data_IF_582065956129
#
_entry.id   IF_582065956129
#
_cell.length_a   1.000
_cell.length_b   1.000
_cell.length_c   1.000
_cell.angle_alpha   90.00
_cell.angle_beta   90.00
_cell.angle_gamma   90.00
#
_symmetry.space_group_name_H-M   'P 1'
#
loop_
_entity.id
_entity.type
_entity.pdbx_description
1 polymer ?
#
# COMPACT_ATOMS: atom_id res chain seq x y z
N UNK A 1 23.26 13.13 -9.04
CA UNK A 1 23.89 14.24 -8.22
C UNK A 1 21.85 14.78 -8.43
N UNK A 2 21.20 15.11 -8.59
CA UNK A 2 20.07 15.87 -8.40
C UNK A 2 19.24 15.59 -7.03
N UNK A 3 19.34 14.31 -6.79
CA UNK A 3 18.93 13.28 -5.70
C UNK A 3 19.52 13.71 -4.76
N UNK A 4 20.47 14.04 -4.33
CA UNK A 4 21.86 13.86 -3.04
C UNK A 4 21.44 15.81 -2.88
N UNK A 5 20.90 16.45 -4.01
CA UNK A 5 20.68 18.10 -3.38
C UNK A 5 19.52 18.51 -2.50
N UNK A 6 18.51 17.47 -3.02
CA UNK A 6 17.06 16.78 -2.45
C UNK A 6 17.04 17.17 -1.17
N UNK A 7 18.05 15.96 -0.59
CA UNK A 7 18.33 15.84 0.91
C UNK A 7 18.59 16.80 1.82
N UNK A 8 19.41 18.04 1.16
CA UNK A 8 19.68 19.42 1.42
C UNK A 8 18.07 20.31 1.63
N UNK A 9 17.42 19.76 0.61
CA UNK A 9 16.68 20.88 0.89
C UNK A 9 15.70 21.06 2.31
N UNK A 10 15.17 21.77 3.10
CA UNK A 10 14.43 22.25 4.33
C UNK A 10 13.24 21.64 4.32
N UNK A 11 12.82 22.04 3.10
CA UNK A 11 11.43 21.99 2.95
C UNK A 11 10.93 20.22 2.47
N UNK A 12 11.91 19.43 1.70
CA UNK A 12 12.00 18.16 1.94
C UNK A 12 12.43 17.54 2.70
N UNK A 13 13.25 17.82 4.29
CA UNK A 13 13.40 17.44 5.28
C UNK A 13 12.46 17.55 6.00
N UNK A 14 11.56 18.64 6.22
CA UNK A 14 10.45 18.78 6.99
C UNK A 14 9.53 17.50 6.61
N UNK A 15 9.02 17.49 5.21
CA UNK A 15 7.92 16.34 4.79
C UNK A 15 8.44 15.60 5.40
N UNK A 16 9.75 14.52 4.93
CA UNK A 16 10.40 13.41 5.72
C UNK A 16 10.01 13.13 7.24
N UNK A 17 10.48 14.65 7.34
CA UNK A 17 10.10 14.07 9.58
C UNK A 17 8.78 13.97 9.60
N UNK A 18 7.75 15.37 9.18
CA UNK A 18 6.65 14.79 9.44
C UNK A 18 6.11 13.59 8.92
N UNK A 19 6.31 12.67 7.79
CA UNK A 19 6.08 11.48 7.71
C UNK A 19 6.51 10.25 9.00
N UNK A 20 8.17 10.62 8.49
CA UNK A 20 8.89 9.75 9.87
C UNK A 20 7.96 10.07 11.15
N UNK A 21 7.33 11.10 11.51
CA UNK A 21 6.73 11.24 13.21
C UNK A 21 5.54 10.21 12.86
N UNK A 22 4.74 10.82 12.05
CA UNK A 22 3.21 10.26 12.02
C UNK A 22 3.52 8.87 12.25
N UNK A 23 4.59 8.10 10.85
CA UNK A 23 4.48 6.72 11.15
C UNK A 23 5.01 5.96 12.66
N UNK A 24 5.94 6.61 13.28
CA UNK A 24 6.35 6.34 14.44
C UNK A 24 5.12 6.72 15.75
N UNK A 25 4.43 7.45 15.44
CA UNK A 25 3.12 7.46 16.22
C UNK A 25 2.08 6.91 16.14
N UNK A 26 1.67 6.14 15.33
CA UNK A 26 0.34 4.96 14.72
C UNK A 26 0.98 3.67 15.51
N UNK A 27 2.12 3.37 15.52
CA UNK A 27 2.14 2.01 16.32
C UNK A 27 2.41 2.52 18.19
N UNK A 28 2.86 3.54 18.31
CA UNK A 28 2.15 4.47 19.85
C UNK A 28 1.04 4.08 20.45
N UNK A 29 0.11 4.89 19.03
CA UNK A 29 -1.12 4.71 19.32
C UNK A 29 -1.87 3.25 19.56
N UNK A 30 -1.60 2.47 18.89
CA UNK A 30 -2.06 1.06 18.61
C UNK A 30 -1.45 0.58 20.01
N UNK A 31 -0.40 0.43 20.51
CA UNK A 31 0.02 0.23 21.89
C UNK A 31 -0.93 0.54 22.88
N UNK A 32 -1.34 1.57 23.04
CA UNK A 32 -2.02 2.36 23.81
C UNK A 32 -3.46 1.67 24.16
N UNK A 33 -4.06 1.75 22.61
CA UNK A 33 -5.50 1.07 22.63
C UNK A 33 -5.21 -0.47 22.68
N UNK A 34 -4.24 -1.34 22.62
CA UNK A 34 -4.30 -2.45 22.93
C UNK A 34 -4.57 -2.45 24.48
N UNK A 35 -3.33 -1.82 24.95
CA UNK A 35 -3.71 -2.01 26.83
C UNK A 35 -4.94 -1.48 27.24
N UNK A 36 -5.34 -0.53 26.62
CA UNK A 36 -6.73 0.32 26.83
C UNK A 36 -7.85 -1.24 27.13
N UNK A 37 -7.96 -1.91 25.24
CA UNK A 37 -8.74 -2.97 25.45
C UNK A 37 -8.67 -4.01 25.84
N UNK A 38 -7.37 -4.08 26.50
CA UNK A 38 -6.60 -5.39 27.14
C UNK A 38 -7.79 -5.65 29.07
N UNK A 39 -7.94 -4.45 29.34
CA UNK A 39 -8.53 -4.49 30.29
C UNK A 39 -10.56 -5.09 30.20
N UNK A 40 -10.98 -5.26 29.11
CA UNK A 40 -12.25 -5.14 28.61
C UNK A 40 -12.66 -6.61 28.10
N UNK A 41 -11.59 -7.08 27.22
CA UNK A 41 -11.75 -8.14 25.86
C UNK A 41 -10.53 -9.67 26.82
N UNK A 42 -9.66 -8.72 27.40
CA UNK A 42 -8.99 -10.25 28.11
C UNK A 42 -7.42 -10.23 26.55
N UNK A 43 -6.14 -10.95 26.80
CA UNK A 43 -5.24 -10.79 25.81
C UNK A 43 -5.05 -11.88 25.19
N UNK A 44 -5.86 -13.10 24.88
CA UNK A 44 -5.66 -13.84 24.22
C UNK A 44 -6.69 -13.51 23.08
N UNK A 45 -7.50 -12.91 23.28
CA UNK A 45 -8.77 -12.59 22.62
C UNK A 45 -8.44 -11.85 21.49
N UNK A 46 -7.76 -10.45 22.14
CA UNK A 46 -7.47 -9.32 21.24
C UNK A 46 -5.78 -9.81 20.41
N UNK A 47 -5.32 -10.85 20.79
CA UNK A 47 -4.01 -11.36 19.98
C UNK A 47 -4.71 -11.93 19.18
N UNK A 48 -5.44 -12.89 19.23
CA UNK A 48 -6.22 -13.62 18.26
C UNK A 48 -6.64 -12.67 17.18
N UNK A 49 -7.76 -11.79 18.07
CA UNK A 49 -8.08 -10.65 16.86
C UNK A 49 -7.46 -10.01 15.93
N UNK A 50 -6.05 -9.34 16.70
CA UNK A 50 -4.80 -8.68 15.91
C UNK A 50 -4.56 -9.76 14.87
N UNK A 51 -4.26 -10.88 15.30
CA UNK A 51 -3.58 -11.83 14.18
C UNK A 51 -4.47 -12.06 12.73
N UNK A 52 -6.06 -12.59 13.49
CA UNK A 52 -6.65 -12.84 12.31
C UNK A 52 -7.23 -11.49 11.04
N UNK A 53 -7.40 -10.90 11.65
CA UNK A 53 -7.44 -9.52 10.64
C UNK A 53 -6.53 -9.64 10.20
N UNK A 54 -5.19 -9.56 10.44
CA UNK A 54 -3.76 -9.49 9.68
C UNK A 54 -3.74 -10.65 8.55
N UNK A 55 -3.83 -11.89 9.19
CA UNK A 55 -4.16 -13.13 8.31
C UNK A 55 -5.14 -12.83 6.91
N UNK A 56 -6.50 -12.63 7.52
CA UNK A 56 -7.49 -12.04 6.41
C UNK A 56 -6.45 -11.26 5.98
N UNK A 57 -6.44 -9.93 5.83
CA UNK A 57 -5.78 -8.85 5.17
C UNK A 57 -4.99 -9.64 4.30
N UNK A 58 -3.81 -9.49 4.70
CA UNK A 58 -2.75 -10.83 4.01
C UNK A 58 -3.47 -11.89 2.92
N UNK A 59 -4.23 -12.69 3.25
CA UNK A 59 -4.94 -13.11 2.26
C UNK A 59 -5.91 -12.69 0.94
N UNK A 60 -6.62 -11.33 1.29
CA UNK A 60 -7.21 -10.09 0.25
C UNK A 60 -5.80 -9.41 -0.54
N UNK A 61 -4.85 -9.26 -0.06
CA UNK A 61 -3.85 -8.38 -0.68
C UNK A 61 -2.94 -9.74 -1.40
N UNK A 62 -2.83 -11.02 -1.06
CA UNK A 62 -2.50 -11.92 -2.26
C UNK A 62 -3.38 -12.12 -3.27
N UNK A 63 -4.48 -11.74 -3.17
CA UNK A 63 -5.47 -12.50 -3.97
C UNK A 63 -5.99 -11.55 -5.35
N UNK A 64 -5.39 -10.27 -4.35
CA UNK A 64 -5.93 -8.92 -5.18
C UNK A 64 -4.99 -8.80 -6.49
N UNK A 65 -3.18 -8.92 -5.51
CA UNK A 65 -2.32 -8.26 -5.90
C UNK A 65 -1.78 -9.50 -7.20
N UNK A 66 -2.38 -11.05 -7.32
CA UNK A 66 -2.47 -11.79 -8.47
C UNK A 66 -3.15 -11.40 -9.39
N UNK A 67 -4.37 -11.19 -8.86
CA UNK A 67 -5.11 -11.13 -10.13
C UNK A 67 -5.23 -9.55 -11.00
N UNK A 68 -4.77 -8.98 -10.46
CA UNK A 68 -4.19 -7.37 -11.15
C UNK A 68 -2.82 -7.76 -12.14
N UNK A 69 -1.61 -8.97 -11.82
CA UNK A 69 -0.82 -9.07 -12.16
C UNK A 69 -1.06 -9.83 -13.59
N UNK A 70 -2.02 -11.01 -13.25
CA UNK A 70 -2.44 -11.74 -14.36
C UNK A 70 -3.25 -10.54 -15.60
N UNK A 71 -4.10 -9.72 -15.06
CA UNK A 71 -4.52 -8.90 -16.57
C UNK A 71 -3.93 -8.01 -17.05
N UNK A 72 -2.69 -7.72 -16.01
CA UNK A 72 -1.28 -6.55 -16.45
C UNK A 72 -0.61 -7.58 -17.33
N UNK A 73 -0.14 -8.42 -17.08
CA UNK A 73 0.87 -9.57 -18.20
C UNK A 73 -0.48 -9.75 -19.48
N UNK A 74 -1.37 -10.41 -18.99
CA UNK A 74 -2.37 -9.80 -20.59
C UNK A 74 -2.21 -9.06 -20.85
N UNK A 75 -2.62 -7.87 -20.91
CA UNK A 75 -2.76 -6.56 -22.12
C UNK A 75 -1.41 -6.09 -22.42
N UNK A 76 0.09 -6.65 -21.23
CA UNK A 76 1.28 -6.32 -22.40
C UNK A 76 1.56 -7.27 -23.71
N UNK A 77 1.06 -8.24 -22.92
CA UNK A 77 1.06 -9.60 -24.50
C UNK A 77 0.01 -9.32 -25.52
N UNK A 78 -0.60 -8.81 -25.28
CA UNK A 78 -1.70 -8.24 -26.50
C UNK A 78 -1.16 -7.00 -26.48
N UNK A 79 -0.13 -6.20 -26.67
CA UNK A 79 0.17 -4.79 -27.23
C UNK A 79 -0.34 -3.59 -26.87
N UNK A 80 -1.26 -3.91 -25.76
CA UNK A 80 -2.28 -2.90 -25.04
C UNK A 80 -1.64 -2.46 -24.06
N UNK A 81 -1.83 -1.07 -23.72
CA UNK A 81 -1.09 -0.31 -22.50
C UNK A 81 -1.53 -0.34 -20.88
N UNK A 82 -1.53 -0.85 -19.74
CA UNK A 82 -2.22 -1.39 -19.05
C UNK A 82 -2.50 -0.18 -18.02
N UNK A 83 -2.94 1.17 -18.43
CA UNK A 83 -3.14 2.17 -17.48
C UNK A 83 -3.71 2.10 -16.52
N UNK A 84 -4.59 1.39 -16.30
CA UNK A 84 -5.81 1.44 -15.18
C UNK A 84 -5.33 -0.28 -14.19
N UNK A 85 -4.43 -1.24 -14.78
CA UNK A 85 -3.85 -2.22 -13.65
C UNK A 85 -2.78 -1.52 -12.98
N UNK A 86 -2.36 -0.97 -13.70
CA UNK A 86 -0.82 0.23 -12.67
C UNK A 86 -1.52 0.98 -11.53
N UNK A 87 -2.89 1.24 -11.72
CA UNK A 87 -3.31 2.15 -10.68
C UNK A 87 -3.57 1.38 -9.84
N UNK A 88 -5.02 0.07 -10.10
CA UNK A 88 -5.09 -0.83 -9.67
C UNK A 88 -4.11 -1.25 -8.75
N UNK A 89 -3.17 -1.94 -9.08
CA UNK A 89 -1.50 -2.26 -8.62
C UNK A 89 -1.47 -1.58 -7.35
N UNK A 90 -1.36 0.21 -7.84
CA UNK A 90 -0.65 0.82 -6.72
C UNK A 90 -1.29 1.08 -5.45
N UNK A 91 -2.53 1.52 -5.74
CA UNK A 91 -3.45 1.49 -4.73
C UNK A 91 -3.48 -0.14 -3.78
N UNK A 92 -3.82 -1.21 -5.04
CA UNK A 92 -3.98 -2.91 -3.65
C UNK A 92 -2.15 -2.42 -3.24
N UNK A 93 -1.50 -2.34 -3.18
CA UNK A 93 -0.10 -2.23 -2.53
C UNK A 93 -0.39 -1.29 -1.62
N UNK A 94 -0.32 -0.39 -1.77
CA UNK A 94 -0.57 0.73 -0.35
C UNK A 94 -1.68 -0.28 0.92
N UNK A 95 -2.58 -0.86 0.04
CA UNK A 95 -3.31 -1.20 1.04
C UNK A 95 -3.65 -2.23 1.22
N UNK A 96 -2.18 -2.76 1.18
CA UNK A 96 -1.67 -4.39 1.60
C UNK A 96 -0.56 -4.19 2.79
N UNK A 97 -0.04 -2.96 1.96
CA UNK A 97 0.92 -2.39 3.27
C UNK A 97 0.56 -1.99 4.75
N UNK A 98 -0.70 -1.14 4.38
CA UNK A 98 -1.17 -1.15 6.01
C UNK A 98 -1.84 -2.62 6.19
N UNK A 99 -2.54 -3.26 5.70
CA UNK A 99 -2.80 -4.51 6.47
C UNK A 99 -1.17 -5.43 6.94
N UNK A 100 -0.23 -5.15 6.18
CA UNK A 100 1.12 -6.19 7.12
C UNK A 100 1.45 -5.84 8.46
N UNK A 101 1.08 -4.56 8.28
CA UNK A 101 1.76 -3.66 9.73
C UNK A 101 0.46 -4.08 11.25
N UNK A 102 0.83 -5.10 11.59
CA UNK A 102 -0.16 -5.42 12.45
C UNK A 102 -0.93 -4.54 13.85
N UNK A 103 -2.23 -4.32 13.92
CA UNK A 103 -3.00 -3.44 14.32
C UNK A 103 -4.44 -3.00 14.38
N UNK A 104 -4.90 -2.79 14.76
CA UNK A 104 -6.61 -2.29 14.76
C UNK A 104 -6.86 -1.10 13.75
N UNK A 105 -5.89 -0.37 14.50
CA UNK A 105 -6.19 0.88 13.59
C UNK A 105 -5.73 0.49 12.06
N UNK A 106 -4.59 0.21 11.97
CA UNK A 106 -3.83 0.12 10.72
C UNK A 106 -4.74 -1.17 9.90
N UNK A 107 -4.89 -2.34 10.45
CA UNK A 107 -6.07 -3.06 9.50
C UNK A 107 -7.33 -2.36 9.40
N UNK A 108 -7.90 -1.42 10.18
CA UNK A 108 -9.13 -0.90 9.44
C UNK A 108 -8.92 0.53 8.43
N UNK A 109 -7.35 1.13 8.48
CA UNK A 109 -6.76 1.73 7.58
C UNK A 109 -6.91 0.96 6.14
N UNK A 110 -6.27 -0.27 6.08
CA UNK A 110 -5.74 -1.02 5.13
C UNK A 110 -7.19 -1.58 4.55
N UNK A 111 -8.10 -2.43 5.32
CA UNK A 111 -9.08 -3.19 4.49
C UNK A 111 -9.83 -1.29 3.91
N UNK A 112 -10.06 -0.64 4.31
CA UNK A 112 -10.64 0.77 3.42
C UNK A 112 -10.17 0.91 2.70
N UNK A 113 -8.47 0.67 2.43
CA UNK A 113 -7.55 1.36 1.33
C UNK A 113 -7.49 0.32 0.15
N UNK A 114 -7.98 -1.07 0.98
CA UNK A 114 -8.25 -2.10 -0.01
C UNK A 114 -9.77 -1.86 -0.96
N UNK A 115 -10.64 -1.02 -0.24
CA UNK A 115 -12.17 -0.93 -0.76
C UNK A 115 -11.79 -0.32 -2.29
N UNK A 116 -12.92 -1.20 -3.42
CA UNK A 116 -12.24 -0.63 -4.85
C UNK A 116 -12.34 1.12 -5.15
N UNK A 117 -13.21 1.56 -4.21
CA UNK A 117 -13.56 3.54 -4.44
C UNK A 117 -11.89 3.92 -3.83
N UNK A 118 -11.50 3.65 -2.85
CA UNK A 118 -10.63 4.32 -2.30
C UNK A 118 -9.67 3.94 -2.52
N UNK A 119 -9.01 2.48 -3.06
CA UNK A 119 -7.73 1.95 -3.76
C UNK A 119 -7.33 2.63 -5.39
N UNK A 120 -8.63 2.90 -6.24
CA UNK A 120 -8.19 3.78 -7.50
C UNK A 120 -8.02 5.08 -7.42
N UNK A 121 -8.74 5.75 -6.16
CA UNK A 121 -7.95 7.12 -6.31
C UNK A 121 -6.80 7.43 -5.90
N UNK A 122 -6.74 6.36 -4.58
CA UNK A 122 -4.79 6.15 -4.25
C UNK A 122 -4.11 6.17 -5.42
N UNK A 123 -4.21 5.06 -5.70
CA UNK A 123 -3.76 4.44 -7.26
C UNK A 123 -3.30 5.62 -8.10
N UNK A 124 -4.17 6.56 -8.95
CA UNK A 124 -4.52 7.41 -9.32
C UNK A 124 -3.92 8.54 -9.18
N UNK A 125 -3.17 8.88 -7.35
CA UNK A 125 -2.75 9.82 -7.06
C UNK A 125 -1.09 9.23 -7.43
N UNK A 126 -0.66 8.12 -7.52
CA UNK A 126 0.81 8.13 -7.34
C UNK A 126 0.93 7.67 -8.90
N UNK A 127 0.28 6.73 -9.65
CA UNK A 127 0.39 6.60 -11.10
C UNK A 127 0.73 7.81 -11.42
N UNK A 128 -0.10 9.22 -11.63
CA UNK A 128 0.13 10.50 -12.19
C UNK A 128 1.40 11.41 -12.12
N UNK A 129 2.00 10.79 -10.95
CA UNK A 129 3.41 11.32 -10.87
C UNK A 129 4.05 10.27 -11.80
N UNK A 130 4.12 9.04 -11.83
CA UNK A 130 4.77 8.37 -12.56
C UNK A 130 4.57 7.37 -14.01
N UNK A 131 3.83 8.72 -14.59
CA UNK A 131 2.98 8.22 -16.18
C UNK A 131 4.22 7.87 -17.33
N UNK A 132 5.40 8.59 -17.24
CA UNK A 132 6.43 8.73 -17.79
C UNK A 132 7.34 7.02 -17.77
N UNK A 133 8.07 7.04 -16.30
CA UNK A 133 8.02 5.70 -16.06
C UNK A 133 7.35 4.43 -16.21
N UNK A 134 5.63 4.42 -16.16
CA UNK A 134 5.12 3.53 -16.16
C UNK A 134 5.31 3.07 -17.42
N UNK A 135 5.33 3.82 -18.36
CA UNK A 135 5.77 3.94 -20.07
C UNK A 135 6.55 3.27 -20.63
N UNK A 136 7.63 3.64 -19.89
CA UNK A 136 8.94 3.19 -20.42
C UNK A 136 9.06 1.49 -19.80
N UNK A 137 8.28 1.46 -18.27
CA UNK A 137 8.16 -0.05 -18.21
C UNK A 137 7.27 -0.88 -18.89
N UNK A 138 6.28 -0.38 -19.37
CA UNK A 138 5.54 -0.65 -20.41
C UNK A 138 6.27 -1.60 -21.96
N UNK A 139 7.37 -0.14 -22.43
CA UNK A 139 8.37 -0.90 -23.21
C UNK A 139 8.83 -1.95 -23.23
N UNK A 140 9.57 -1.76 -22.13
CA UNK A 140 10.53 -2.98 -21.50
C UNK A 140 9.81 -3.96 -21.41
N UNK A 141 8.63 -4.48 -20.61
CA UNK A 141 7.90 -5.36 -20.51
C UNK A 141 7.76 -6.15 -22.19
N UNK A 142 6.91 -4.85 -23.03
CA UNK A 142 6.67 -5.50 -24.45
C UNK A 142 8.04 -6.05 -25.01
N UNK A 143 9.13 -5.67 -24.87
CA UNK A 143 10.11 -6.15 -25.49
C UNK A 143 11.03 -7.55 -24.97
N UNK A 144 9.75 -7.69 -23.46
CA UNK A 144 10.31 -9.37 -22.74
C UNK A 144 9.31 -9.99 -23.41
N UNK A 145 8.60 -9.71 -23.56
CA UNK A 145 7.00 -10.66 -24.10
C UNK A 145 6.89 -11.06 -25.80
N UNK A 146 7.75 -10.45 -26.03
CA UNK A 146 7.94 -10.65 -27.85
C UNK A 146 8.94 -11.80 -27.84
#
# INVERSE_FOLDING_TARGET
>A
MKGLIRFVDRSFLLRFLYLSLFYSLVPLGEIVLILYLRRYVGFYLLLAGITSTGLLGLGFAWRELSAVLVRLRAQVHDGTYPGEEYTDLAGAVIGSLFLLTPGFVTDFFGLLFLFPLLRRVIGRHITRRMDGRLKELYEYLKLYYE
#
